data_IF_534499219214
#
_entry.id   IF_534499219214
#
_cell.length_a   1.000
_cell.length_b   1.000
_cell.length_c   1.000
_cell.angle_alpha   90.00
_cell.angle_beta   90.00
_cell.angle_gamma   90.00
#
_symmetry.space_group_name_H-M   'P 1'
#
loop_
_entity.id
_entity.type
_entity.pdbx_description
1 polymer ?
#
# COMPACT_ATOMS: atom_id res chain seq x y z
N UNK A 1 2.18 -92.69 19.34
CA UNK A 1 1.48 -91.76 19.50
C UNK A 1 1.90 -90.40 20.34
N UNK A 2 3.26 -90.15 20.21
CA UNK A 2 4.00 -89.45 20.99
C UNK A 2 4.38 -88.15 20.64
N UNK A 3 5.19 -88.27 19.05
CA UNK A 3 5.71 -87.21 18.06
C UNK A 3 4.45 -86.03 17.52
N UNK A 4 2.91 -86.13 17.68
CA UNK A 4 2.07 -85.24 17.47
C UNK A 4 1.84 -84.12 18.51
N UNK A 5 2.04 -84.15 19.29
CA UNK A 5 2.11 -83.27 20.74
C UNK A 5 3.08 -81.95 20.70
N UNK A 6 3.80 -82.39 19.88
CA UNK A 6 5.61 -81.90 20.18
C UNK A 6 5.10 -80.29 18.97
N UNK A 7 4.77 -80.18 17.97
CA UNK A 7 4.76 -79.83 16.65
C UNK A 7 3.50 -78.19 17.19
N UNK A 8 2.56 -78.38 17.54
CA UNK A 8 1.45 -77.36 17.88
C UNK A 8 1.96 -76.63 18.81
N UNK A 9 2.41 -76.76 20.07
CA UNK A 9 3.20 -75.68 21.37
C UNK A 9 4.29 -75.18 20.46
N UNK A 10 4.75 -75.03 19.20
CA UNK A 10 6.08 -74.45 19.10
C UNK A 10 5.23 -73.42 18.25
N UNK A 11 4.13 -73.45 17.32
CA UNK A 11 3.65 -72.41 16.51
C UNK A 11 2.96 -71.28 17.48
N UNK A 12 2.71 -71.69 18.43
CA UNK A 12 1.34 -71.19 19.13
C UNK A 12 2.67 -70.01 19.95
N UNK A 13 4.09 -69.99 20.44
CA UNK A 13 4.99 -69.12 20.93
C UNK A 13 5.58 -68.60 19.74
N UNK A 14 5.79 -68.50 18.84
CA UNK A 14 6.14 -68.21 17.38
C UNK A 14 5.35 -66.68 17.24
N UNK A 15 3.90 -67.21 17.24
CA UNK A 15 2.42 -66.32 17.34
C UNK A 15 2.36 -65.26 18.02
N UNK A 16 2.73 -66.06 19.34
CA UNK A 16 2.46 -64.92 20.59
C UNK A 16 3.90 -63.77 20.85
N UNK A 17 4.53 -64.42 20.45
CA UNK A 17 6.61 -63.50 20.11
C UNK A 17 6.25 -62.53 19.03
N UNK A 18 5.46 -63.00 17.90
CA UNK A 18 5.41 -62.08 16.55
C UNK A 18 4.39 -60.89 17.11
N UNK A 19 3.28 -61.01 17.70
CA UNK A 19 2.03 -60.26 18.06
C UNK A 19 2.66 -59.39 19.25
N UNK A 20 3.40 -59.58 19.82
CA UNK A 20 4.20 -58.92 20.81
C UNK A 20 5.30 -57.83 20.66
N UNK A 21 5.94 -58.76 19.72
CA UNK A 21 7.10 -57.47 18.92
C UNK A 21 6.49 -56.72 18.34
N UNK A 22 4.96 -56.68 17.46
CA UNK A 22 4.16 -55.89 16.34
C UNK A 22 3.77 -54.52 17.58
N UNK A 23 3.17 -55.25 19.00
CA UNK A 23 2.93 -54.22 19.94
C UNK A 23 3.61 -53.04 20.15
N UNK A 24 5.02 -53.93 20.41
CA UNK A 24 6.28 -53.14 20.74
C UNK A 24 6.69 -51.88 19.64
N UNK A 25 6.23 -52.40 18.40
CA UNK A 25 7.20 -51.74 17.77
C UNK A 25 5.85 -50.31 16.85
N UNK A 26 4.48 -50.77 17.30
CA UNK A 26 3.68 -49.96 17.55
C UNK A 26 3.48 -48.62 18.48
N UNK A 27 4.48 -48.95 19.35
CA UNK A 27 4.64 -47.86 20.63
C UNK A 27 5.25 -47.49 20.09
N UNK A 28 6.23 -47.34 19.31
CA UNK A 28 7.51 -46.60 18.81
C UNK A 28 7.31 -45.54 17.74
N UNK A 29 6.40 -45.34 17.03
CA UNK A 29 5.62 -44.91 15.93
C UNK A 29 5.70 -43.72 16.41
N UNK A 30 6.68 -42.40 16.63
CA UNK A 30 6.62 -41.27 16.97
C UNK A 30 5.10 -40.79 16.78
N UNK A 31 4.15 -40.19 17.81
CA UNK A 31 3.13 -39.49 17.70
C UNK A 31 3.33 -38.36 16.93
N UNK A 32 3.74 -38.22 15.80
CA UNK A 32 3.51 -37.05 15.36
C UNK A 32 2.75 -36.09 15.80
N UNK A 33 2.15 -35.62 16.74
CA UNK A 33 1.44 -34.37 17.27
C UNK A 33 1.63 -33.07 16.51
N UNK A 34 0.66 -33.45 15.26
CA UNK A 34 0.81 -32.11 14.75
C UNK A 34 0.83 -31.49 15.67
N UNK A 35 1.48 -30.39 16.24
CA UNK A 35 2.05 -29.17 16.92
C UNK A 35 0.84 -28.27 16.15
N UNK A 36 -0.36 -28.38 16.78
CA UNK A 36 -1.50 -27.09 15.53
C UNK A 36 -0.12 -25.61 15.52
N UNK A 37 -0.36 -25.35 14.63
CA UNK A 37 0.85 -23.90 14.04
C UNK A 37 0.35 -23.13 14.62
N UNK A 38 0.90 -22.72 15.71
CA UNK A 38 0.39 -21.23 16.43
C UNK A 38 -0.15 -20.38 15.15
N UNK A 39 -1.51 -19.64 15.44
CA UNK A 39 -1.91 -18.59 15.23
C UNK A 39 -1.10 -17.60 14.52
N UNK A 40 -0.61 -17.14 13.64
CA UNK A 40 0.55 -15.92 13.43
C UNK A 40 -0.67 -14.71 13.61
N UNK A 41 -0.18 -13.59 14.28
CA UNK A 41 -0.46 -12.17 15.27
C UNK A 41 0.05 -11.27 14.25
N UNK A 42 -1.02 -10.24 13.26
CA UNK A 42 -0.28 -9.40 12.59
C UNK A 42 -1.02 -8.13 12.86
N UNK A 43 -0.67 -7.20 12.96
CA UNK A 43 -0.96 -5.95 13.16
C UNK A 43 -0.86 -4.67 12.27
N UNK A 44 -1.82 -4.71 11.57
CA UNK A 44 -1.75 -3.65 10.56
C UNK A 44 -2.28 -1.64 10.79
N UNK A 45 -1.30 -0.82 10.52
CA UNK A 45 -1.39 0.02 10.78
C UNK A 45 -1.27 1.50 9.52
N UNK A 46 -2.82 1.61 9.37
CA UNK A 46 -2.66 2.82 8.34
C UNK A 46 -2.41 4.20 8.63
N UNK A 47 -1.94 5.07 7.70
CA UNK A 47 -1.74 6.34 8.21
C UNK A 47 -2.91 6.82 7.59
N UNK A 48 -3.98 6.83 6.95
CA UNK A 48 -4.84 7.45 6.16
C UNK A 48 -6.19 6.93 7.22
N UNK A 49 -7.44 6.81 6.35
CA UNK A 49 -8.87 6.56 6.86
C UNK A 49 -9.35 5.64 5.69
N UNK A 50 -10.16 4.36 6.53
CA UNK A 50 -10.81 3.54 5.80
C UNK A 50 -11.80 4.22 3.90
N UNK A 51 -11.77 4.94 4.30
CA UNK A 51 -12.60 6.12 2.90
C UNK A 51 -11.66 6.40 1.76
N UNK A 52 -10.92 6.54 2.16
CA UNK A 52 -9.69 7.07 1.38
C UNK A 52 -9.29 6.05 0.03
N UNK A 53 -9.40 6.37 -0.94
CA UNK A 53 -9.18 5.23 -1.88
C UNK A 53 -7.88 4.87 -2.11
N UNK A 54 -6.85 5.22 -2.41
CA UNK A 54 -5.75 5.04 -1.96
C UNK A 54 -5.91 3.59 -0.59
N UNK A 55 -6.06 4.06 0.92
CA UNK A 55 -6.17 3.00 1.54
C UNK A 55 -7.36 1.72 1.11
N UNK A 56 -8.18 1.86 0.41
CA UNK A 56 -8.71 0.82 -0.41
C UNK A 56 -8.02 0.05 -1.23
N UNK A 57 -7.67 0.58 -2.34
CA UNK A 57 -6.33 0.02 -2.98
C UNK A 57 -5.22 -0.76 -2.47
N UNK A 58 -4.68 -0.26 -1.34
CA UNK A 58 -3.49 -1.09 -0.60
C UNK A 58 -3.96 -2.04 0.17
N UNK A 59 -5.53 -1.91 0.65
CA UNK A 59 -6.12 -2.70 1.02
C UNK A 59 -6.24 -4.26 0.41
N UNK A 60 -6.88 -3.52 -0.62
CA UNK A 60 -7.09 -4.72 -1.66
C UNK A 60 -5.75 -5.69 -2.35
N UNK A 61 -4.60 -4.73 -2.39
CA UNK A 61 -3.37 -5.85 -2.62
C UNK A 61 -2.86 -6.71 -1.29
N UNK A 62 -3.24 -6.23 -0.02
CA UNK A 62 -2.70 -7.34 0.86
C UNK A 62 -3.64 -7.75 1.03
N UNK A 63 -5.23 -8.08 0.78
CA UNK A 63 -6.22 -9.21 0.88
C UNK A 63 -5.77 -9.96 -0.23
N UNK A 64 -5.15 -9.30 -1.08
CA UNK A 64 -4.94 -10.77 -2.34
C UNK A 64 -3.52 -11.35 -2.05
N UNK A 65 -2.52 -10.75 -1.63
CA UNK A 65 -1.67 -11.66 -1.00
C UNK A 65 -1.84 -12.40 -0.03
N UNK A 66 -2.39 -12.05 0.95
CA UNK A 66 -3.24 -12.71 1.96
C UNK A 66 -3.68 -14.12 1.43
N UNK A 67 -4.51 -13.96 0.67
CA UNK A 67 -5.39 -14.99 -0.17
C UNK A 67 -4.15 -15.65 -0.70
N UNK A 68 -3.22 -15.23 -1.44
CA UNK A 68 -2.67 -16.16 -2.38
C UNK A 68 -1.63 -16.75 -1.49
N UNK A 69 -1.57 -16.62 -0.07
CA UNK A 69 -0.55 -17.20 0.69
C UNK A 69 -1.51 -18.34 2.12
N UNK A 70 -2.60 -17.86 1.40
CA UNK A 70 -3.73 -19.29 2.04
C UNK A 70 -3.73 -18.57 3.64
N UNK A 71 -3.88 -17.19 3.76
CA UNK A 71 -3.86 -16.44 5.39
C UNK A 71 -5.65 -15.94 5.25
N UNK A 72 -6.20 -15.70 3.68
CA UNK A 72 -7.17 -15.80 3.48
C UNK A 72 -8.32 -16.56 3.03
N UNK A 73 -9.10 -16.84 3.25
CA UNK A 73 -9.51 -18.74 2.20
C UNK A 73 -10.64 -18.03 1.57
N UNK A 74 -11.57 -16.72 1.94
CA UNK A 74 -12.38 -16.57 0.68
C UNK A 74 -12.76 -15.06 0.83
N UNK A 75 -13.79 -14.57 0.27
CA UNK A 75 -13.82 -13.29 -0.20
C UNK A 75 -14.58 -12.74 1.34
N UNK A 76 -15.48 -13.37 1.90
CA UNK A 76 -15.87 -13.12 3.09
C UNK A 76 -15.22 -12.77 4.43
N UNK A 77 -13.97 -13.31 4.55
CA UNK A 77 -12.75 -13.36 4.95
C UNK A 77 -12.39 -11.69 4.87
N UNK A 78 -11.77 -11.40 3.82
CA UNK A 78 -11.56 -10.21 2.93
C UNK A 78 -12.30 -8.90 3.06
N UNK A 79 -13.42 -9.30 3.19
CA UNK A 79 -14.76 -8.41 3.43
C UNK A 79 -14.46 -7.99 4.72
N UNK A 80 -14.92 -9.27 5.58
CA UNK A 80 -14.94 -8.84 7.20
C UNK A 80 -13.49 -8.07 7.83
N UNK A 81 -12.51 -8.62 7.28
CA UNK A 81 -11.20 -7.53 7.52
C UNK A 81 -11.18 -5.70 7.50
N UNK A 82 -11.50 -5.82 5.92
CA UNK A 82 -12.51 -4.44 5.55
C UNK A 82 -13.36 -3.79 6.65
N UNK A 83 -14.48 -4.41 6.94
CA UNK A 83 -15.72 -4.01 7.74
C UNK A 83 -15.26 -3.62 9.22
N UNK A 84 -14.44 -4.51 9.65
CA UNK A 84 -14.52 -4.51 11.23
C UNK A 84 -13.01 -4.35 11.31
N UNK A 85 -11.94 -3.45 11.04
CA UNK A 85 -10.52 -4.07 11.28
C UNK A 85 -9.93 -4.99 11.80
N UNK A 86 -10.53 -6.11 11.90
CA UNK A 86 -10.21 -7.51 12.66
C UNK A 86 -10.49 -8.74 11.64
N UNK A 87 -9.89 -9.52 12.21
CA UNK A 87 -10.13 -10.80 11.23
C UNK A 87 -9.60 -11.76 12.48
N UNK A 88 -9.97 -13.04 12.83
CA UNK A 88 -9.67 -14.12 13.02
C UNK A 88 -10.19 -15.41 12.41
N UNK A 89 -8.90 -16.47 11.66
CA UNK A 89 -8.76 -17.53 10.80
C UNK A 89 -8.27 -18.36 11.97
N UNK A 90 -7.91 -19.80 11.61
CA UNK A 90 -7.31 -20.58 12.35
C UNK A 90 -5.54 -20.31 11.73
N UNK A 91 -5.27 -19.88 10.85
CA UNK A 91 -3.87 -19.69 10.55
C UNK A 91 -3.66 -18.22 11.03
N UNK A 92 -4.65 -17.08 10.93
CA UNK A 92 -4.03 -15.83 11.53
C UNK A 92 -5.11 -15.11 12.41
N UNK A 93 -4.85 -13.91 13.13
CA UNK A 93 -5.08 -12.84 13.93
C UNK A 93 -4.72 -11.32 13.90
N UNK A 94 -5.92 -10.72 13.31
CA UNK A 94 -5.34 -9.85 12.44
C UNK A 94 -5.82 -8.45 13.32
N UNK A 95 -5.11 -7.43 13.17
CA UNK A 95 -5.75 -6.44 13.92
C UNK A 95 -5.30 -4.91 13.13
N UNK A 96 -6.95 -4.18 12.74
CA UNK A 96 -6.00 -2.73 12.30
C UNK A 96 -6.20 -1.74 12.81
N UNK A 97 -5.37 -0.45 12.62
CA UNK A 97 -5.65 0.74 13.20
C UNK A 97 -5.65 2.09 12.33
N UNK A 98 -6.44 3.08 12.46
CA UNK A 98 -6.09 4.12 11.79
C UNK A 98 -5.63 5.49 12.31
N UNK A 99 -4.54 6.14 11.91
CA UNK A 99 -4.22 7.29 11.95
C UNK A 99 -4.93 8.60 12.15
N UNK A 100 -5.53 8.38 10.75
CA UNK A 100 -6.66 9.57 10.29
C UNK A 100 -6.06 10.66 9.54
N UNK A 101 -4.81 10.58 9.51
CA UNK A 101 -3.35 11.84 9.43
C UNK A 101 -4.22 12.76 7.94
N UNK A 102 -4.96 12.59 7.08
CA UNK A 102 -5.88 13.33 6.15
C UNK A 102 -6.16 14.60 6.52
N UNK A 103 -7.65 14.08 7.72
CA UNK A 103 -8.48 14.92 8.66
C UNK A 103 -7.55 15.69 9.63
N UNK A 104 -6.47 14.73 10.01
CA UNK A 104 -5.98 14.80 11.73
C UNK A 104 -4.44 14.89 11.83
N UNK A 105 -4.11 16.12 10.94
CA UNK A 105 -2.87 16.49 10.29
C UNK A 105 -1.50 17.42 11.31
N UNK A 106 -1.78 17.58 11.80
CA UNK A 106 -1.14 18.55 13.25
C UNK A 106 -0.56 17.70 14.26
N UNK A 107 0.72 17.74 14.22
CA UNK A 107 1.69 16.93 15.38
C UNK A 107 0.95 16.34 16.67
N UNK A 108 0.69 17.22 17.13
CA UNK A 108 -0.53 16.92 18.51
C UNK A 108 -1.41 16.09 18.05
N UNK A 109 -2.03 16.08 17.58
CA UNK A 109 -3.04 14.55 16.57
C UNK A 109 -2.57 13.59 16.09
N UNK A 110 -1.59 13.83 15.74
CA UNK A 110 -0.46 12.20 15.02
C UNK A 110 0.07 11.94 16.47
N UNK A 111 0.30 12.45 16.94
CA UNK A 111 1.13 12.24 18.41
C UNK A 111 0.60 11.54 19.60
N UNK A 112 -0.87 11.61 19.11
CA UNK A 112 -1.82 11.27 19.96
C UNK A 112 -2.27 9.97 19.39
N UNK A 113 -2.76 9.68 18.00
CA UNK A 113 -2.64 8.92 17.40
C UNK A 113 -1.58 7.33 17.40
N UNK A 114 -0.46 7.96 17.30
CA UNK A 114 0.64 7.22 18.12
C UNK A 114 0.62 6.51 18.47
N UNK A 115 0.86 7.18 19.82
CA UNK A 115 0.61 6.87 21.58
C UNK A 115 -0.32 5.77 21.62
N UNK A 116 -2.01 5.73 21.15
CA UNK A 116 -3.16 5.38 21.31
C UNK A 116 -2.33 3.90 20.71
N UNK A 117 -1.97 3.84 19.21
CA UNK A 117 -1.65 2.45 18.28
C UNK A 117 -1.12 1.82 19.27
N UNK A 118 0.65 2.74 19.79
CA UNK A 118 1.48 1.77 20.23
C UNK A 118 1.07 0.64 21.32
N UNK A 119 -0.05 1.81 22.43
CA UNK A 119 -0.64 1.03 23.42
C UNK A 119 -1.78 -0.55 23.10
N UNK A 120 -2.34 -0.26 21.64
CA UNK A 120 -3.03 -1.72 21.07
C UNK A 120 -1.78 -2.39 20.80
N UNK A 121 -0.73 -2.48 19.93
CA UNK A 121 0.34 -2.61 19.56
C UNK A 121 0.71 -3.92 20.72
N UNK A 122 1.22 -3.01 21.58
CA UNK A 122 1.89 -3.54 22.64
C UNK A 122 0.79 -4.69 23.42
N UNK A 123 -0.40 -4.30 23.27
CA UNK A 123 -1.55 -5.45 24.18
C UNK A 123 -1.87 -6.60 23.74
N UNK A 124 -2.04 -6.30 22.14
CA UNK A 124 -2.12 -7.05 21.04
C UNK A 124 -0.55 -8.69 21.01
N UNK A 125 0.09 -8.15 21.18
CA UNK A 125 1.35 -8.60 20.85
C UNK A 125 1.60 -9.06 19.54
N UNK A 126 1.57 -8.25 18.22
CA UNK A 126 1.98 -9.13 17.30
C UNK A 126 3.46 -9.78 17.29
N UNK A 127 3.55 -10.58 16.28
CA UNK A 127 4.55 -11.20 15.17
C UNK A 127 5.14 -10.38 14.29
N UNK A 128 4.37 -9.47 13.97
CA UNK A 128 5.11 -8.50 12.74
C UNK A 128 3.55 -7.66 12.55
N UNK A 129 4.61 -6.33 12.36
CA UNK A 129 3.35 -5.07 12.48
C UNK A 129 3.54 -4.58 10.54
N UNK A 130 2.56 -4.57 10.32
CA UNK A 130 2.65 -3.70 8.96
C UNK A 130 2.39 -2.01 8.94
N UNK A 131 2.92 -1.45 8.04
CA UNK A 131 2.86 0.03 8.10
C UNK A 131 2.34 0.22 7.18
N UNK A 132 0.50 1.17 6.73
CA UNK A 132 0.94 1.97 5.78
C UNK A 132 1.19 3.35 5.56
N UNK A 133 1.97 3.66 4.59
CA UNK A 133 2.24 4.89 4.18
C UNK A 133 3.27 5.69 5.45
N UNK A 134 3.66 6.85 4.65
CA UNK A 134 4.43 7.97 5.63
C UNK A 134 4.43 7.98 6.94
N UNK A 135 3.31 8.22 7.40
CA UNK A 135 3.30 8.70 9.20
C UNK A 135 2.62 7.96 9.74
N UNK A 136 2.87 6.70 8.93
CA UNK A 136 2.67 5.19 9.96
C UNK A 136 4.18 4.76 10.24
N UNK A 137 5.09 4.90 9.01
CA UNK A 137 6.33 4.17 8.70
C UNK A 137 7.03 5.51 10.04
N UNK A 138 6.27 6.49 9.60
CA UNK A 138 7.58 7.39 10.39
C UNK A 138 7.43 7.91 12.36
N UNK A 139 6.17 7.93 12.14
CA UNK A 139 5.51 8.20 14.04
C UNK A 139 5.71 6.76 14.56
N UNK A 140 4.94 5.36 13.69
CA UNK A 140 4.62 4.16 14.67
C UNK A 140 6.21 3.25 14.31
N UNK A 141 6.59 3.21 13.44
CA UNK A 141 7.57 2.81 12.82
C UNK A 141 8.81 2.84 14.00
N UNK A 142 9.37 4.35 13.92
CA UNK A 142 10.65 4.62 15.02
C UNK A 142 10.48 4.31 16.01
N UNK A 143 8.84 3.80 16.54
CA UNK A 143 8.39 3.79 18.45
C UNK A 143 8.53 2.13 18.28
N UNK A 144 8.70 1.61 17.45
CA UNK A 144 9.04 -0.04 17.16
C UNK A 144 10.35 -0.49 16.75
N UNK A 145 11.47 0.42 15.99
CA UNK A 145 12.57 0.24 15.60
C UNK A 145 13.84 -0.47 16.59
N UNK A 146 14.21 -1.42 16.27
CA UNK A 146 15.37 -2.08 16.97
C UNK A 146 14.59 -3.12 18.21
N UNK A 147 13.50 -2.94 17.67
CA UNK A 147 12.34 -4.57 18.99
C UNK A 147 12.30 -5.63 18.60
N UNK A 148 12.11 -7.00 19.05
CA UNK A 148 11.87 -7.67 18.64
C UNK A 148 10.68 -7.89 17.47
N UNK A 149 10.14 -6.93 17.23
CA UNK A 149 9.04 -6.86 16.16
C UNK A 149 8.97 -6.50 14.98
N UNK A 150 9.23 -7.40 13.90
CA UNK A 150 9.40 -7.38 12.63
C UNK A 150 8.23 -5.82 12.03
N UNK A 151 9.13 -5.43 11.30
CA UNK A 151 8.09 -4.23 10.56
C UNK A 151 8.25 -4.20 9.28
N UNK A 152 7.32 -4.72 8.55
CA UNK A 152 7.47 -4.01 6.47
C UNK A 152 6.13 -3.19 6.71
N UNK A 153 6.84 -1.79 5.79
CA UNK A 153 6.20 -0.84 5.46
C UNK A 153 5.51 -0.83 4.19
N UNK A 154 4.93 0.39 3.46
CA UNK A 154 4.30 0.18 2.14
C UNK A 154 3.68 2.09 1.97
N UNK A 155 3.87 2.34 0.29
CA UNK A 155 3.51 3.37 -0.22
C UNK A 155 4.28 4.53 0.47
N UNK A 156 5.38 4.51 0.87
CA UNK A 156 6.24 5.88 1.60
C UNK A 156 6.68 6.26 0.71
N UNK A 157 6.15 7.90 0.31
CA UNK A 157 6.48 8.76 -0.71
C UNK A 157 7.95 9.52 -0.31
N UNK A 158 8.52 9.63 0.67
CA UNK A 158 9.38 9.85 1.35
C UNK A 158 10.67 9.03 1.04
N UNK A 159 11.72 9.08 1.40
CA UNK A 159 12.49 8.43 1.25
C UNK A 159 12.93 7.79 2.76
N UNK A 160 13.13 6.33 2.98
CA UNK A 160 12.82 6.05 3.65
C UNK A 160 14.18 6.25 4.93
N UNK A 161 14.87 6.45 4.50
CA UNK A 161 16.82 6.57 5.24
C UNK A 161 16.45 8.21 5.59
N UNK A 162 15.31 8.95 5.15
CA UNK A 162 15.37 9.67 5.91
C UNK A 162 14.43 10.28 7.36
N UNK A 163 14.10 9.49 7.17
CA UNK A 163 12.81 8.53 8.70
C UNK A 163 13.85 8.20 9.40
N UNK A 164 14.88 7.46 9.70
CA UNK A 164 15.59 7.25 10.15
C UNK A 164 15.23 5.04 10.61
N UNK A 165 14.57 4.67 9.55
CA UNK A 165 14.04 3.89 9.52
C UNK A 165 14.90 2.79 9.19
N UNK A 166 16.23 2.84 8.52
CA UNK A 166 17.42 1.98 7.65
C UNK A 166 18.74 2.60 7.24
N UNK A 167 18.98 1.72 7.53
CA UNK A 167 20.84 2.19 7.14
C UNK A 167 21.07 2.27 5.95
N UNK A 168 20.50 1.62 5.35
CA UNK A 168 20.90 1.30 3.33
C UNK A 168 19.00 1.06 2.87
N UNK A 169 19.18 1.20 1.74
CA UNK A 169 17.98 0.61 1.11
C UNK A 169 18.13 -1.24 0.88
N UNK A 170 19.26 -1.18 0.37
CA UNK A 170 19.61 -2.58 0.09
C UNK A 170 19.98 -3.47 1.26
N UNK A 171 20.07 -3.11 2.33
CA UNK A 171 20.77 -3.90 3.86
C UNK A 171 19.80 -2.72 4.82
N UNK A 172 18.91 -3.12 5.14
CA UNK A 172 18.06 -2.36 5.88
C UNK A 172 18.66 -1.90 7.32
N UNK A 173 19.45 -3.22 8.15
CA UNK A 173 20.28 -3.09 9.20
C UNK A 173 19.33 -3.24 10.73
N UNK A 174 18.27 -2.70 10.37
CA UNK A 174 17.52 -2.71 11.58
C UNK A 174 16.27 -4.34 11.42
N UNK A 175 15.25 -3.97 12.79
CA UNK A 175 14.31 -4.99 12.42
C UNK A 175 13.18 -4.41 11.34
N UNK A 176 13.23 -3.76 10.51
CA UNK A 176 12.66 -2.94 9.26
C UNK A 176 12.81 -2.73 7.86
N UNK A 177 11.84 -3.22 7.30
CA UNK A 177 11.71 -3.48 5.24
C UNK A 177 10.26 -2.93 5.24
N UNK A 178 11.00 -2.98 3.72
CA UNK A 178 9.50 -2.86 3.17
C UNK A 178 9.25 -2.45 1.42
N UNK A 179 8.55 -1.81 0.91
CA UNK A 179 7.87 -1.14 -0.05
C UNK A 179 7.84 0.31 -0.45
N UNK A 180 9.10 0.78 -1.22
CA UNK A 180 9.04 2.17 -1.22
C UNK A 180 8.33 2.51 -2.80
N UNK A 181 7.45 3.77 -2.56
CA UNK A 181 6.61 4.18 -3.85
C UNK A 181 7.58 4.82 -4.45
N UNK A 182 7.83 4.39 -6.20
CA UNK A 182 8.50 5.35 -7.06
C UNK A 182 8.35 6.53 -7.97
N UNK A 183 6.71 6.64 -7.90
CA UNK A 183 5.81 8.02 -7.95
C UNK A 183 5.68 8.09 -9.73
N UNK A 184 6.59 7.59 -10.39
CA UNK A 184 6.13 7.31 -11.99
C UNK A 184 6.06 8.40 -12.67
N UNK A 185 6.36 9.91 -12.15
CA UNK A 185 5.98 10.86 -12.23
C UNK A 185 6.72 11.21 -13.67
N UNK A 186 7.40 10.61 -14.64
CA UNK A 186 8.24 10.98 -15.88
C UNK A 186 7.15 9.90 -17.04
N UNK A 187 7.09 8.88 -16.38
CA UNK A 187 5.66 7.68 -16.96
C UNK A 187 4.73 8.48 -17.64
N UNK A 188 4.00 9.49 -16.63
CA UNK A 188 2.94 10.06 -16.31
C UNK A 188 2.91 11.12 -17.16
N UNK A 189 3.75 11.59 -17.44
CA UNK A 189 3.92 13.27 -18.52
C UNK A 189 4.38 12.89 -19.56
N UNK A 190 5.17 11.42 -19.84
CA UNK A 190 5.09 11.10 -21.09
C UNK A 190 3.97 10.59 -21.98
N UNK A 191 3.59 9.99 -21.13
CA UNK A 191 2.07 9.38 -21.78
C UNK A 191 0.72 11.01 -21.90
N UNK A 192 0.85 12.33 -21.15
CA UNK A 192 0.55 13.16 -21.51
C UNK A 192 1.01 13.99 -22.74
N UNK A 193 2.38 13.99 -22.83
CA UNK A 193 2.78 14.52 -24.20
C UNK A 193 2.18 13.82 -25.07
N UNK A 194 2.31 12.53 -25.09
CA UNK A 194 1.52 11.61 -26.29
C UNK A 194 0.16 11.91 -26.55
N UNK A 195 -0.44 11.84 -25.31
CA UNK A 195 -2.32 12.58 -25.90
C UNK A 195 -2.08 14.08 -25.89
N UNK A 196 -1.50 14.47 -25.25
CA UNK A 196 -1.24 15.91 -26.19
C UNK A 196 -0.01 16.42 -26.70
N UNK A 197 0.44 16.66 -27.66
CA UNK A 197 2.00 16.57 -28.62
C UNK A 197 2.23 18.01 -28.58
N UNK A 198 1.03 18.74 -28.27
CA UNK A 198 1.46 20.71 -28.34
C UNK A 198 1.95 20.50 -26.99
N UNK A 199 1.63 20.43 -25.74
CA UNK A 199 1.93 20.50 -24.23
C UNK A 199 3.48 20.87 -24.29
N UNK A 200 4.26 22.18 -23.95
CA UNK A 200 5.43 21.95 -23.87
C UNK A 200 5.62 22.69 -22.56
N UNK A 201 4.78 22.83 -21.64
CA UNK A 201 5.29 23.38 -20.06
C UNK A 201 3.97 22.94 -19.34
N UNK A 202 4.49 22.32 -17.95
CA UNK A 202 3.28 22.08 -16.95
C UNK A 202 3.63 22.59 -15.50
N UNK A 203 2.81 22.69 -14.86
CA UNK A 203 2.79 23.51 -13.70
C UNK A 203 2.47 22.47 -12.49
N UNK A 204 2.61 22.27 -11.15
CA UNK A 204 2.97 21.44 -10.29
C UNK A 204 0.94 22.11 -9.01
N UNK A 205 0.45 21.25 -8.83
CA UNK A 205 -0.52 21.25 -8.08
C UNK A 205 -0.52 20.20 -6.82
N UNK A 206 -0.66 20.57 -6.04
CA UNK A 206 -0.60 19.86 -4.61
C UNK A 206 -0.73 20.32 -3.38
N UNK A 207 -1.19 19.82 -2.38
CA UNK A 207 -1.39 20.31 -0.86
C UNK A 207 -0.38 19.95 0.24
N UNK A 208 0.10 21.19 1.06
CA UNK A 208 1.44 20.61 1.50
C UNK A 208 1.45 19.62 2.50
N UNK A 209 1.44 18.64 2.55
CA UNK A 209 1.37 17.46 3.10
C UNK A 209 2.81 16.37 3.27
N UNK A 210 3.12 15.52 4.28
CA UNK A 210 4.27 14.35 3.98
C UNK A 210 3.97 13.92 2.86
N UNK A 211 3.48 13.45 2.37
CA UNK A 211 3.43 12.81 0.81
C UNK A 211 3.29 13.50 -0.07
N UNK A 212 2.76 14.56 -0.22
CA UNK A 212 3.36 15.69 -1.11
C UNK A 212 4.09 16.43 -1.26
N UNK A 213 4.91 15.90 -0.16
CA UNK A 213 6.78 16.95 -0.04
C UNK A 213 7.65 16.23 -1.27
N UNK A 214 7.42 15.40 -0.70
CA UNK A 214 8.41 14.41 -1.49
C UNK A 214 8.39 14.35 -2.74
N UNK A 215 6.97 14.29 -2.99
CA UNK A 215 6.67 14.40 -4.58
C UNK A 215 6.95 15.44 -6.05
N UNK A 216 7.09 16.48 -4.94
CA UNK A 216 7.36 17.90 -5.74
C UNK A 216 8.82 17.94 -5.78
N UNK A 217 9.58 17.34 -4.77
CA UNK A 217 11.07 17.67 -5.29
C UNK A 217 11.47 16.44 -5.74
N UNK A 218 10.72 15.57 -5.96
CA UNK A 218 11.39 14.87 -6.87
C UNK A 218 10.83 15.15 -8.37
N UNK A 219 9.79 15.69 -8.65
CA UNK A 219 9.52 16.15 -10.16
C UNK A 219 10.33 17.68 -9.79
N UNK A 220 10.71 18.07 -9.05
CA UNK A 220 11.49 18.97 -9.58
C UNK A 220 12.99 18.68 -9.71
N UNK A 221 13.47 18.13 -8.95
CA UNK A 221 15.12 17.18 -9.07
C UNK A 221 15.09 16.48 -11.32
N UNK A 222 13.72 15.92 -10.84
CA UNK A 222 13.64 15.44 -12.73
C UNK A 222 13.55 16.20 -13.68
N UNK A 223 12.86 17.86 -13.16
CA UNK A 223 12.74 19.09 -13.92
C UNK A 223 14.56 19.77 -14.23
N UNK A 224 15.54 19.54 -13.42
CA UNK A 224 16.96 20.42 -13.28
C UNK A 224 17.24 19.11 -13.61
N UNK A 225 17.54 18.19 -14.00
CA UNK A 225 18.06 17.11 -14.71
C UNK A 225 18.00 17.34 -16.11
N UNK A 226 16.53 17.36 -16.69
CA UNK A 226 16.48 18.40 -17.89
C UNK A 226 15.69 16.63 -18.71
N UNK A 227 15.18 15.60 -17.94
CA UNK A 227 14.92 13.99 -18.07
C UNK A 227 13.03 14.16 -18.04
N UNK A 228 12.54 15.62 -18.13
CA UNK A 228 11.08 15.53 -18.03
C UNK A 228 10.79 15.60 -19.68
N UNK A 229 9.55 15.52 -20.44
CA UNK A 229 9.48 15.66 -21.65
C UNK A 229 8.99 17.41 -21.59
N UNK A 230 8.48 17.79 -20.65
CA UNK A 230 8.23 19.58 -20.70
C UNK A 230 8.65 20.13 -19.73
N UNK A 231 8.66 21.18 -20.07
CA UNK A 231 9.33 22.54 -18.68
C UNK A 231 8.50 22.70 -17.47
N UNK A 232 8.95 22.39 -16.70
CA UNK A 232 8.41 22.78 -15.31
C UNK A 232 8.36 24.24 -14.94
N UNK A 233 6.99 24.98 -15.37
CA UNK A 233 6.87 26.72 -15.13
C UNK A 233 6.63 27.47 -13.92
N UNK A 234 6.03 26.49 -13.15
CA UNK A 234 5.40 27.55 -11.90
C UNK A 234 4.81 25.29 -10.74
N UNK A 235 4.56 26.09 -9.49
CA UNK A 235 3.99 25.07 -8.72
C UNK A 235 3.40 25.98 -7.97
N UNK A 236 2.40 25.24 -7.11
CA UNK A 236 0.91 26.02 -6.33
C UNK A 236 1.28 24.10 -4.90
N UNK A 237 2.05 24.55 -4.19
CA UNK A 237 1.30 24.01 -3.00
C UNK A 237 1.66 24.73 -1.19
N UNK A 238 0.17 24.28 -1.13
CA UNK A 238 -0.55 25.25 0.21
C UNK A 238 -1.44 24.20 0.61
N UNK A 239 -2.39 24.46 1.85
CA UNK A 239 -3.02 23.87 2.70
C UNK A 239 -4.56 25.05 2.39
N UNK A 240 -4.52 26.00 2.15
CA UNK A 240 -5.48 26.72 1.88
C UNK A 240 -6.29 26.28 0.49
N UNK A 241 -7.50 25.93 0.87
CA UNK A 241 -7.91 26.18 0.04
C UNK A 241 -8.44 26.62 -0.93
N UNK A 242 -8.58 28.29 -0.65
CA UNK A 242 -8.95 29.46 -1.63
C UNK A 242 -7.50 30.08 -2.36
N UNK A 243 -5.92 29.69 -1.27
CA UNK A 243 -4.86 29.78 -2.49
C UNK A 243 -4.88 28.80 -3.78
N UNK A 244 -4.83 27.75 -3.08
CA UNK A 244 -5.05 26.47 -4.28
C UNK A 244 -6.18 26.78 -5.85
N UNK A 245 -7.28 27.15 -5.28
CA UNK A 245 -7.73 27.82 -6.16
C UNK A 245 -7.56 28.75 -6.94
N UNK A 246 -7.29 29.93 -6.15
CA UNK A 246 -7.03 30.75 -6.52
C UNK A 246 -5.40 30.54 -7.73
N UNK A 247 -4.28 30.03 -6.90
CA UNK A 247 -2.78 29.67 -7.61
C UNK A 247 -3.52 28.42 -8.91
N UNK A 248 -4.30 27.73 -8.99
CA UNK A 248 -4.62 26.76 -9.89
C UNK A 248 -4.95 27.80 -11.16
N UNK A 249 -6.49 28.64 -11.09
CA UNK A 249 -6.63 29.41 -11.94
C UNK A 249 -5.57 30.21 -12.26
N UNK A 250 -4.79 31.35 -11.96
CA UNK A 250 -3.63 32.03 -12.44
C UNK A 250 -2.71 31.16 -13.16
N UNK A 251 -2.41 29.78 -12.55
CA UNK A 251 -1.07 29.30 -13.39
C UNK A 251 -1.85 28.49 -14.49
N UNK A 252 -3.00 27.93 -14.75
CA UNK A 252 -3.37 27.45 -15.60
C UNK A 252 -3.52 28.35 -16.94
N UNK A 253 -3.41 30.00 -16.84
CA UNK A 253 -3.05 30.54 -17.68
C UNK A 253 -1.70 30.64 -18.17
N UNK A 254 -0.48 30.05 -17.43
CA UNK A 254 0.85 30.07 -18.09
C UNK A 254 1.28 28.80 -18.33
N UNK A 255 0.69 27.66 -18.09
CA UNK A 255 1.01 26.62 -18.56
C UNK A 255 0.14 25.63 -19.13
N UNK A 256 0.54 24.73 -20.09
CA UNK A 256 -0.39 23.95 -21.08
C UNK A 256 -0.70 22.79 -20.77
N UNK A 257 -0.47 22.38 -18.91
CA UNK A 257 -0.79 21.28 -18.07
C UNK A 257 -0.77 21.21 -16.62
N UNK A 258 -1.61 20.48 -15.80
CA UNK A 258 -0.28 20.33 -14.93
C UNK A 258 0.14 19.03 -14.84
N UNK A 259 0.45 19.20 -13.38
CA UNK A 259 1.12 17.49 -12.70
C UNK A 259 0.39 17.91 -11.27
N UNK A 260 -0.97 16.89 -10.98
CA UNK A 260 -1.77 17.21 -10.13
C UNK A 260 -1.70 16.36 -8.80
N UNK A 261 -0.77 16.66 -8.16
CA UNK A 261 -0.31 15.43 -6.81
C UNK A 261 -1.99 15.26 -5.42
N UNK A 262 -1.33 15.09 -4.18
CA UNK A 262 -2.45 15.24 -3.24
C UNK A 262 -2.94 16.59 -2.90
N UNK A 263 -4.34 16.41 -3.05
CA UNK A 263 -4.66 17.34 -2.21
C UNK A 263 -5.78 17.44 -1.40
N UNK A 264 -5.91 16.77 -0.52
CA UNK A 264 -6.86 15.70 0.27
C UNK A 264 -6.26 16.32 1.98
N UNK A 265 -5.34 17.17 2.17
CA UNK A 265 -4.94 17.84 3.22
C UNK A 265 -5.47 19.44 3.39
N UNK A 266 -6.20 20.18 1.93
CA UNK A 266 -7.10 21.43 2.07
C UNK A 266 -7.90 21.21 2.67
N UNK A 267 -7.62 22.65 3.29
CA UNK A 267 -8.65 23.36 5.10
C UNK A 267 -9.32 25.12 3.90
N UNK A 268 -10.74 24.76 4.30
CA UNK A 268 -11.51 26.04 4.06
C UNK A 268 -10.89 27.14 4.86
N UNK A 269 -11.42 28.38 4.58
CA UNK A 269 -11.19 29.74 5.55
C UNK A 269 -11.51 29.95 6.43
N UNK A 270 -11.91 28.28 7.24
CA UNK A 270 -13.09 28.55 9.08
C UNK A 270 -11.54 27.43 9.66
N UNK A 271 -10.74 26.74 8.92
CA UNK A 271 -9.48 25.80 9.57
C UNK A 271 -10.37 24.26 9.20
N UNK A 272 -11.82 23.84 8.25
CA UNK A 272 -12.30 23.19 8.45
C UNK A 272 -11.48 21.78 7.40
N UNK A 273 -11.13 20.57 7.84
CA UNK A 273 -11.00 19.71 6.20
C UNK A 273 -11.75 20.20 5.14
N UNK A 274 -11.07 20.47 3.96
CA UNK A 274 -11.81 20.24 2.73
C UNK A 274 -12.10 18.59 2.44
N UNK A 275 -13.19 18.10 2.07
CA UNK A 275 -13.16 16.84 1.45
C UNK A 275 -12.37 16.52 0.05
N UNK A 276 -11.79 15.81 -0.10
CA UNK A 276 -11.06 15.09 -1.44
C UNK A 276 -12.05 15.17 -2.61
N UNK A 277 -13.14 14.46 -2.57
CA UNK A 277 -13.59 14.94 -4.00
C UNK A 277 -14.48 16.41 -4.38
N UNK A 278 -14.52 16.95 -2.89
CA UNK A 278 -14.79 18.79 -3.46
C UNK A 278 -13.77 19.73 -3.78
N UNK A 279 -12.52 19.26 -3.08
CA UNK A 279 -11.85 19.97 -4.04
C UNK A 279 -11.26 19.19 -5.51
N UNK A 280 -11.30 17.87 -5.72
CA UNK A 280 -11.54 17.37 -7.27
C UNK A 280 -12.73 18.11 -8.05
N UNK A 281 -13.51 18.22 -7.48
CA UNK A 281 -15.00 18.47 -7.99
C UNK A 281 -14.86 19.88 -8.63
N UNK A 282 -14.47 20.83 -7.51
CA UNK A 282 -14.02 22.19 -7.80
C UNK A 282 -12.96 22.45 -9.30
N UNK A 283 -11.69 21.80 -9.38
CA UNK A 283 -11.10 21.48 -10.25
C UNK A 283 -11.77 21.19 -11.71
N UNK A 284 -12.38 19.84 -11.65
CA UNK A 284 -12.83 19.36 -13.15
C UNK A 284 -13.85 20.40 -13.14
N UNK A 285 -14.65 21.48 -12.47
CA UNK A 285 -15.09 22.38 -13.19
C UNK A 285 -14.43 23.80 -13.64
N UNK A 286 -13.27 24.01 -13.13
CA UNK A 286 -12.77 25.67 -13.55
C UNK A 286 -11.39 25.69 -14.21
N UNK A 287 -11.03 24.00 -14.11
CA UNK A 287 -9.55 24.21 -14.59
C UNK A 287 -10.03 23.08 -16.11
N UNK A 288 -9.14 24.13 -17.37
CA UNK A 288 -9.58 23.73 -18.69
C UNK A 288 -8.48 23.24 -19.91
N UNK A 289 -7.63 22.77 -19.04
CA UNK A 289 -6.01 22.13 -19.22
C UNK A 289 -6.04 20.78 -18.54
N UNK A 290 -4.99 20.15 -19.21
CA UNK A 290 -4.92 18.85 -19.32
C UNK A 290 -3.73 18.57 -18.39
N UNK A 291 -3.83 17.09 -17.34
CA UNK A 291 -3.67 16.90 -16.48
C UNK A 291 -3.08 15.49 -16.42
N UNK A 292 -1.91 15.24 -15.91
CA UNK A 292 -1.24 13.66 -15.05
C UNK A 292 -1.40 13.54 -13.82
N UNK A 293 -0.84 12.98 -13.45
CA UNK A 293 -0.74 12.68 -11.69
C UNK A 293 -0.19 11.28 -11.64
N UNK A 294 0.16 10.69 -10.53
CA UNK A 294 0.93 9.52 -10.48
C UNK A 294 0.04 8.03 -9.78
N UNK A 295 -0.81 8.35 -9.12
CA UNK A 295 -1.86 7.34 -8.59
C UNK A 295 -3.18 6.99 -9.12
N UNK A 296 -3.96 5.95 -9.25
CA UNK A 296 -5.24 5.44 -9.52
C UNK A 296 -6.01 6.12 -9.18
N UNK A 297 -6.59 6.91 -8.02
CA UNK A 297 -6.91 7.59 -7.60
C UNK A 297 -7.55 8.27 -7.71
N UNK A 298 -6.69 9.61 -8.53
CA UNK A 298 -6.50 10.62 -9.33
C UNK A 298 -7.36 10.68 -10.33
N UNK A 299 -7.29 9.31 -11.45
CA UNK A 299 -8.37 9.09 -12.96
C UNK A 299 -9.70 8.31 -11.98
N UNK A 300 -9.96 7.75 -10.63
CA UNK A 300 -10.93 7.46 -10.10
C UNK A 300 -11.96 8.81 -9.87
N UNK A 301 -11.31 9.93 -9.52
CA UNK A 301 -11.99 11.11 -9.23
C UNK A 301 -12.35 11.59 -10.21
N UNK A 302 -11.48 11.91 -11.14
CA UNK A 302 -12.42 12.34 -12.61
C UNK A 302 -11.26 13.07 -13.26
N UNK A 303 -9.50 13.18 -12.77
CA UNK A 303 -8.63 13.79 -13.83
C UNK A 303 -8.79 12.51 -14.73
N UNK A 304 -7.37 13.22 -15.71
CA UNK A 304 -7.18 12.94 -17.12
C UNK A 304 -6.87 11.59 -16.99
N UNK A 305 -5.13 11.46 -16.51
CA UNK A 305 -4.23 10.01 -17.03
C UNK A 305 -3.51 10.29 -15.67
N UNK A 306 -3.16 8.46 -15.69
CA UNK A 306 -1.62 8.67 -14.75
C UNK A 306 -1.02 7.37 -15.49
N UNK A 307 0.20 6.87 -15.09
CA UNK A 307 1.39 6.15 -14.88
C UNK A 307 1.03 5.28 -13.33
N UNK A 308 0.33 4.64 -13.34
CA UNK A 308 -0.27 4.33 -12.06
C UNK A 308 0.73 3.83 -11.03
N UNK A 309 1.20 4.45 -10.01
CA UNK A 309 1.82 4.16 -8.73
C UNK A 309 0.69 2.99 -7.90
N UNK A 310 0.77 1.93 -8.51
CA UNK A 310 -0.24 1.30 -8.15
C UNK A 310 -0.62 0.92 -5.92
N UNK A 311 -1.12 1.45 -5.75
CA UNK A 311 -1.79 0.96 -4.52
C UNK A 311 -1.92 -0.53 -3.82
N UNK A 312 -2.63 -1.45 -4.90
CA UNK A 312 -2.91 -2.89 -4.93
C UNK A 312 -1.21 -3.47 -4.66
N UNK A 313 -0.34 -2.76 -5.97
CA UNK A 313 0.82 -3.34 -5.94
C UNK A 313 1.99 -3.12 -4.79
N UNK A 314 1.54 -2.23 -3.94
CA UNK A 314 2.35 -1.43 -2.86
C UNK A 314 2.13 -2.50 -1.59
N UNK A 315 0.63 -2.78 -1.40
CA UNK A 315 -0.14 -3.22 -0.39
C UNK A 315 0.20 -4.48 -0.87
N UNK A 316 0.12 -5.84 -2.17
CA UNK A 316 0.68 -6.86 -2.19
C UNK A 316 1.93 -7.32 -2.52
N UNK A 317 3.08 -6.62 -2.82
CA UNK A 317 4.38 -6.75 -2.11
C UNK A 317 4.87 -6.74 -0.55
N UNK A 318 4.21 -5.89 -0.36
CA UNK A 318 4.47 -5.49 1.65
C UNK A 318 4.02 -6.63 2.34
N UNK A 319 2.74 -7.66 1.74
CA UNK A 319 2.32 -9.09 2.31
C UNK A 319 3.24 -9.79 2.23
N UNK A 320 3.66 -9.95 0.71
CA UNK A 320 4.37 -10.94 0.40
C UNK A 320 5.78 -11.14 0.88
N UNK A 321 6.47 -10.06 1.24
CA UNK A 321 7.89 -9.52 2.17
C UNK A 321 7.11 -9.89 3.71
N UNK A 322 6.40 -9.53 4.19
CA UNK A 322 6.05 -10.25 5.41
C UNK A 322 5.74 -11.49 5.57
N UNK A 323 5.07 -12.21 4.61
CA UNK A 323 5.10 -13.81 4.84
C UNK A 323 6.56 -14.43 4.45
N UNK A 324 7.35 -13.85 3.71
CA UNK A 324 8.61 -14.44 3.56
C UNK A 324 9.42 -14.30 5.27
N UNK A 325 9.22 -12.95 5.82
CA UNK A 325 9.70 -13.29 7.78
C UNK A 325 8.98 -13.71 8.48
N UNK A 326 7.45 -14.16 8.62
CA UNK A 326 6.33 -15.14 9.34
C UNK A 326 6.67 -16.70 9.03
N UNK A 327 6.82 -17.10 7.59
CA UNK A 327 6.94 -18.45 7.35
C UNK A 327 8.34 -18.92 6.92
N UNK A 328 9.02 -17.95 7.13
CA UNK A 328 10.74 -18.53 5.57
C UNK A 328 11.99 -18.19 6.69
N UNK A 329 11.17 -17.25 7.90
CA UNK A 329 11.91 -16.41 9.13
C UNK A 329 12.85 -16.00 8.32
N UNK A 330 13.09 -15.12 7.03
CA UNK A 330 13.70 -13.92 6.47
C UNK A 330 13.89 -13.04 7.61
N UNK A 331 15.14 -12.33 8.02
CA UNK A 331 15.25 -11.24 8.25
C UNK A 331 15.00 -10.14 7.86
N UNK A 332 14.19 -9.10 8.55
CA UNK A 332 14.34 -7.73 7.78
C UNK A 332 15.33 -7.00 7.51
N UNK A 333 16.25 -6.76 8.88
CA UNK A 333 17.67 -6.54 8.84
C UNK A 333 18.47 -6.71 6.92
N UNK A 334 18.02 -8.02 6.54
CA UNK A 334 18.67 -7.98 5.53
C UNK A 334 17.80 -8.51 3.81
N UNK A 335 16.39 -7.66 4.20
CA UNK A 335 15.71 -7.99 3.29
C UNK A 335 16.07 -6.34 2.52
N UNK A 336 16.09 -6.49 1.00
CA UNK A 336 15.96 -5.16 0.53
C UNK A 336 15.23 -4.17 0.46
N UNK A 337 14.80 -2.77 0.74
CA UNK A 337 13.90 -2.45 0.41
C UNK A 337 12.86 -2.45 -1.34
N UNK A 338 11.95 -3.17 -1.45
CA UNK A 338 11.86 -3.28 -2.91
C UNK A 338 10.65 -2.31 -3.64
N UNK A 339 10.67 -1.62 -4.63
CA UNK A 339 9.74 -0.76 -5.19
C UNK A 339 9.02 -1.67 -6.44
N UNK A 340 7.63 -1.84 -6.10
CA UNK A 340 6.89 -2.71 -7.46
C UNK A 340 6.55 -2.38 -8.95
N UNK A 341 6.84 -3.19 -9.40
CA UNK A 341 6.19 -2.69 -11.09
C UNK A 341 5.42 -1.58 -11.12
N UNK A 342 5.35 -0.59 -12.03
CA UNK A 342 4.30 -0.02 -12.36
C UNK A 342 2.86 -0.43 -12.61
N UNK A 343 1.87 -0.20 -12.01
CA UNK A 343 0.18 -0.42 -12.76
C UNK A 343 0.15 -0.08 -14.04
N UNK A 344 -1.23 0.17 -14.50
CA UNK A 344 -1.61 0.30 -15.45
C UNK A 344 -1.45 2.06 -15.77
N UNK A 345 -1.19 1.76 -17.20
CA UNK A 345 -1.36 3.32 -18.14
C UNK A 345 -2.86 3.44 -17.95
N UNK A 346 -3.32 4.75 -17.23
CA UNK A 346 -4.99 4.83 -16.51
C UNK A 346 -4.86 6.12 -17.65
N UNK A 347 -6.57 6.29 -18.67
CA UNK A 347 -7.17 7.01 -19.10
C UNK A 347 -8.59 7.76 -18.87
N UNK A 348 -8.92 8.69 -18.28
CA UNK A 348 -10.38 8.68 -17.66
C UNK A 348 -11.36 9.42 -19.29
N UNK A 349 -11.80 8.96 -19.83
CA UNK A 349 -12.76 9.02 -21.26
C UNK A 349 -13.62 10.24 -20.92
N UNK A 350 -14.11 10.25 -19.38
CA UNK A 350 -15.05 11.78 -19.15
C UNK A 350 -14.54 13.30 -19.22
N UNK A 351 -13.10 12.88 -18.80
CA UNK A 351 -12.33 14.07 -18.82
C UNK A 351 -11.91 14.10 -20.09
N UNK A 352 -10.73 13.51 -20.87
CA UNK A 352 -10.54 13.23 -22.24
C UNK A 352 -11.64 14.24 -23.19
N UNK A 353 -12.74 13.07 -23.21
CA UNK A 353 -14.16 14.09 -23.58
C UNK A 353 -14.37 15.41 -23.71
N UNK A 354 -14.50 16.18 -22.23
CA UNK A 354 -14.43 17.53 -21.54
C UNK A 354 -13.75 18.50 -22.04
N UNK A 355 -12.17 17.73 -22.20
CA UNK A 355 -10.90 18.35 -22.73
C UNK A 355 -10.87 18.46 -24.46
N UNK A 356 -11.57 17.54 -25.14
CA UNK A 356 -11.66 17.50 -26.26
C UNK A 356 -10.35 16.61 -26.84
N UNK A 357 -9.64 15.80 -26.31
CA UNK A 357 -8.84 14.96 -26.03
C UNK A 357 -9.09 14.11 -26.66
N UNK A 358 -8.49 13.30 -28.18
CA UNK A 358 -8.69 12.58 -29.04
C UNK A 358 -7.95 11.23 -28.22
N UNK A 359 -8.23 9.77 -26.95
CA UNK A 359 -7.67 9.13 -26.67
C UNK A 359 -7.55 7.48 -28.10
N UNK A 360 -8.50 7.70 -28.55
CA UNK A 360 -8.28 7.11 -29.37
C UNK A 360 -7.25 6.51 -30.41
N UNK A 361 -6.02 7.66 -30.75
CA UNK A 361 -4.77 7.46 -31.60
C UNK A 361 -3.88 7.11 -30.93
N UNK A 362 -4.39 6.71 -29.25
CA UNK A 362 -2.81 6.65 -28.16
C UNK A 362 -3.77 5.43 -27.71
N UNK A 363 -4.54 4.51 -28.38
CA UNK A 363 -5.31 3.49 -27.13
C UNK A 363 -4.14 2.48 -27.17
N UNK A 364 -2.94 2.10 -28.02
CA UNK A 364 -2.08 0.90 -27.35
C UNK A 364 -0.56 1.41 -26.71
N UNK A 365 -1.11 2.43 -26.04
CA UNK A 365 -0.34 2.91 -24.81
C UNK A 365 -1.06 2.77 -23.25
N UNK A 366 -2.64 2.99 -23.81
CA UNK A 366 -3.76 2.93 -22.12
C UNK A 366 -4.06 1.19 -22.04
N UNK A 367 -3.32 0.91 -21.00
CA UNK A 367 -3.76 -0.40 -20.39
C UNK A 367 -5.31 -0.72 -19.91
N UNK A 368 -5.57 1.10 -19.18
CA UNK A 368 -7.14 0.68 -18.63
C UNK A 368 -7.93 2.13 -19.31
N UNK A 369 -9.09 2.05 -19.49
CA UNK A 369 -9.87 3.21 -19.61
C UNK A 369 -11.22 3.65 -18.63
N UNK A 370 -11.15 4.64 -17.92
CA UNK A 370 -11.98 4.80 -16.68
C UNK A 370 -13.19 5.90 -17.48
N UNK A 371 -14.21 4.79 -17.08
CA UNK A 371 -15.53 5.80 -17.23
C UNK A 371 -16.74 6.39 -16.00
N UNK A 372 -15.72 6.75 -14.81
CA UNK A 372 -16.16 7.01 -13.54
C UNK A 372 -15.25 8.86 -13.10
N UNK A 373 -15.94 9.52 -12.95
CA UNK A 373 -15.55 10.45 -11.89
C UNK A 373 -16.54 10.68 -10.65
N UNK A 374 -15.74 9.80 -9.74
CA UNK A 374 -15.98 10.32 -7.97
C UNK A 374 -16.57 11.54 -7.75
N UNK A 375 -15.28 12.37 -8.25
CA UNK A 375 -15.81 13.88 -8.11
C UNK A 375 -17.24 14.64 -8.28
N UNK A 376 -17.76 14.16 -9.59
CA UNK A 376 -18.44 14.50 -9.88
C UNK A 376 -19.96 13.82 -9.73
N UNK A 377 -19.94 12.91 -8.93
CA UNK A 377 -21.53 12.01 -8.25
C UNK A 377 -22.19 12.46 -7.76
N UNK A 378 -23.32 12.84 -7.51
CA UNK A 378 -23.79 13.86 -6.73
C UNK A 378 -24.28 12.58 -5.36
#
# INVERSE_FOLDING_TARGET
MDQMKTKINDESGSIRLALLVLALLACWLPNAAMTAERQKRIFIVSSYDRDYLWSQSTQRGVNAAMRKYGYLQNDQQAKRLVDTDSLETPKVIIKKAWMDTKKKNNFAEISSATKRIMAEIYKFAPDLVLLGDDNAANYVGNQLLDTKIPVVFWGINGLPLKYGLLDRMDTPGHNVTGVWQSGYHKESLDLLKRLVPGAKTFGILACDSESSRPNVKMIEHLAQRGVLPMKLTGKVVTNSFEEFKAGALELSRKVDAFFVLNHDTLKDRHGNHVDVLTAGRWYLENIKIPEASHEDQFVLEGMLLTANDSGYNQGFLAFEMAYGILEQGLNPARMAVRTPERGPYMVNRLRANALGIKIKDAMYLIDEVVDTAAALKK
#
